data_IF_215806336623
#
_entry.id   IF_215806336623
#
_cell.length_a   1.000
_cell.length_b   1.000
_cell.length_c   1.000
_cell.angle_alpha   90.00
_cell.angle_beta   90.00
_cell.angle_gamma   90.00
#
_symmetry.space_group_name_H-M   'P 1'
#
loop_
_entity.id
_entity.type
_entity.pdbx_description
1 polymer ?
#
# COMPACT_ATOMS: atom_id res chain seq x y z
N UNK A 1 -12.96 -8.27 20.64
CA UNK A 1 -11.93 -7.86 19.29
C UNK A 1 -11.92 -8.94 18.70
N UNK A 2 -11.97 -8.11 17.55
CA UNK A 2 -12.16 -8.84 16.07
C UNK A 2 -10.57 -9.50 16.26
N UNK A 3 -10.88 -10.88 15.60
CA UNK A 3 -9.85 -11.52 15.48
C UNK A 3 -9.61 -10.63 13.49
N UNK A 4 -7.59 -10.58 13.33
CA UNK A 4 -7.62 -10.10 11.80
C UNK A 4 -7.51 -10.98 11.11
N UNK A 5 -8.42 -11.63 9.83
CA UNK A 5 -8.30 -12.91 9.11
C UNK A 5 -7.46 -12.68 8.27
N UNK A 6 -7.12 -13.63 7.32
CA UNK A 6 -5.89 -13.61 6.67
C UNK A 6 -6.18 -12.57 5.75
N UNK A 7 -7.61 -12.63 4.88
CA UNK A 7 -7.59 -11.33 4.27
C UNK A 7 -7.39 -9.69 4.62
N UNK A 8 -7.48 -9.63 5.89
CA UNK A 8 -7.57 -8.57 6.54
C UNK A 8 -6.35 -8.16 6.61
N UNK A 9 -5.34 -9.76 7.16
CA UNK A 9 -3.37 -9.31 7.10
C UNK A 9 -3.30 -8.59 5.74
N UNK A 10 -3.70 -9.41 4.71
CA UNK A 10 -3.34 -9.11 3.11
C UNK A 10 -3.39 -8.01 2.69
N UNK A 11 -4.75 -7.38 3.27
CA UNK A 11 -5.64 -6.07 2.80
C UNK A 11 -4.65 -4.96 3.72
N UNK A 12 -3.94 -5.14 5.15
CA UNK A 12 -3.10 -4.49 6.09
C UNK A 12 -1.88 -4.55 4.83
N UNK A 13 -1.57 -5.30 4.51
CA UNK A 13 0.49 -5.15 3.86
C UNK A 13 -0.17 -4.43 2.67
N UNK A 14 -1.13 -4.38 1.99
CA UNK A 14 -1.45 -4.27 0.28
C UNK A 14 -1.47 -2.58 0.56
N UNK A 15 -2.39 -2.03 1.69
CA UNK A 15 -1.85 -0.73 2.07
C UNK A 15 -0.91 -0.33 3.02
N UNK A 16 -0.15 -0.83 3.22
CA UNK A 16 1.39 -0.20 3.64
C UNK A 16 2.48 -0.27 2.25
N UNK A 17 2.01 -1.30 1.40
CA UNK A 17 2.65 -0.71 0.23
C UNK A 17 2.29 0.31 -0.40
N UNK A 18 0.61 0.63 -0.54
CA UNK A 18 0.64 1.92 -1.15
C UNK A 18 0.63 2.83 -0.24
N UNK A 19 1.06 3.26 0.82
CA UNK A 19 1.35 4.24 1.68
C UNK A 19 2.89 4.68 1.07
N UNK A 20 3.69 3.59 1.29
CA UNK A 20 4.99 3.38 0.75
C UNK A 20 5.51 4.04 -0.31
N UNK A 21 4.58 3.54 -1.57
CA UNK A 21 4.56 4.61 -2.93
C UNK A 21 4.41 5.93 -2.57
N UNK A 22 3.25 6.50 -2.16
CA UNK A 22 3.01 7.50 -2.50
C UNK A 22 3.55 8.51 -1.81
N UNK A 23 3.95 7.94 -0.28
CA UNK A 23 5.39 8.47 0.83
C UNK A 23 6.53 8.79 -0.29
N UNK A 24 7.06 8.16 -1.57
CA UNK A 24 8.63 8.33 -1.76
C UNK A 24 8.77 9.74 -2.06
N UNK A 25 8.58 10.68 -1.72
CA UNK A 25 9.11 12.21 -2.14
C UNK A 25 8.76 12.60 -0.08
N UNK A 26 8.21 11.93 0.70
CA UNK A 26 8.62 12.23 1.97
C UNK A 26 7.68 12.48 2.49
N UNK A 27 6.25 12.95 1.56
CA UNK A 27 5.30 13.14 2.20
C UNK A 27 3.90 12.53 1.27
N UNK A 28 2.87 12.29 1.64
CA UNK A 28 1.74 12.15 1.38
C UNK A 28 0.58 13.04 1.05
N UNK A 29 -0.08 12.99 -0.46
CA UNK A 29 -0.74 14.26 -0.52
C UNK A 29 -2.28 14.06 -0.08
N UNK A 30 -3.29 15.07 -0.24
CA UNK A 30 -4.63 14.74 -0.14
C UNK A 30 -5.25 13.95 -0.85
N UNK A 31 -5.04 13.61 -1.74
CA UNK A 31 -5.76 12.79 -2.70
C UNK A 31 -5.06 11.41 -2.72
N UNK A 32 -4.05 11.10 -2.64
CA UNK A 32 -3.16 9.82 -2.24
C UNK A 32 -3.65 9.63 -0.92
N UNK A 33 -4.12 10.03 0.21
CA UNK A 33 -4.19 9.84 1.41
C UNK A 33 -6.12 9.47 1.24
N UNK A 34 -6.52 10.40 0.34
CA UNK A 34 -8.01 10.09 0.49
C UNK A 34 -8.79 8.80 -0.65
N UNK A 35 -7.59 8.60 -1.43
CA UNK A 35 -7.58 6.91 -2.65
C UNK A 35 -7.48 5.66 -1.72
N UNK A 36 -6.57 5.90 -0.22
CA UNK A 36 -5.88 4.93 0.42
C UNK A 36 -6.59 4.76 1.72
N UNK A 37 -7.73 6.09 1.85
CA UNK A 37 -8.35 5.79 2.99
C UNK A 37 -9.99 5.41 2.25
N UNK A 38 -10.28 5.45 0.56
CA UNK A 38 -11.06 5.04 -0.22
C UNK A 38 -10.80 3.33 -0.02
N UNK A 39 -9.95 2.75 -0.45
CA UNK A 39 -9.32 1.28 -0.52
C UNK A 39 -9.38 0.82 0.68
N UNK A 40 -8.86 1.34 1.74
CA UNK A 40 -8.87 0.53 3.22
C UNK A 40 -10.50 0.25 3.83
N UNK A 41 -11.50 1.22 3.46
CA UNK A 41 -13.03 0.85 3.58
C UNK A 41 -13.15 0.01 2.70
N UNK A 42 -13.39 -0.08 1.64
CA UNK A 42 -14.24 -0.81 0.69
C UNK A 42 -13.90 -2.37 0.92
N UNK A 43 -12.07 -2.12 1.47
CA UNK A 43 -11.75 -3.97 1.63
C UNK A 43 -12.01 -4.05 3.13
N UNK A 44 -12.70 -3.65 4.25
CA UNK A 44 -13.10 -3.59 5.53
C UNK A 44 -11.91 -3.48 6.37
N UNK A 45 -11.01 -3.34 6.06
CA UNK A 45 -9.81 -3.38 6.81
C UNK A 45 -10.27 -2.49 8.37
N UNK A 46 -9.87 -3.88 9.49
CA UNK A 46 -9.86 -3.02 10.85
C UNK A 46 -9.62 -1.70 11.19
N UNK A 47 -10.29 -0.79 11.68
CA UNK A 47 -10.74 0.53 11.80
C UNK A 47 -9.35 1.34 11.77
N UNK A 48 -9.13 0.06 13.94
CA UNK A 48 -7.48 0.22 14.70
C UNK A 48 -6.35 0.04 13.73
N UNK A 49 -6.13 -0.84 12.75
CA UNK A 49 -4.81 -0.69 12.03
C UNK A 49 -4.59 0.45 11.22
N UNK A 50 -5.89 0.72 10.82
CA UNK A 50 -5.95 1.81 9.71
C UNK A 50 -5.53 3.50 10.36
N UNK A 51 -6.22 3.46 11.35
CA UNK A 51 -5.88 4.56 12.63
C UNK A 51 -4.50 4.53 12.85
N UNK A 52 -3.84 3.67 13.28
CA UNK A 52 -2.43 3.26 13.58
C UNK A 52 -1.76 3.73 12.62
N UNK A 53 -1.95 3.21 11.37
CA UNK A 53 -0.88 4.06 9.93
C UNK A 53 -1.20 5.30 9.86
N UNK A 54 -2.48 5.63 10.19
CA UNK A 54 -2.45 7.14 10.00
C UNK A 54 -1.54 7.82 10.86
N UNK A 55 -1.56 7.45 12.45
CA UNK A 55 -1.48 7.98 13.45
C UNK A 55 0.52 8.37 13.12
N UNK A 56 1.01 7.03 12.64
CA UNK A 56 2.65 6.78 12.53
C UNK A 56 2.87 8.33 11.52
N UNK A 57 2.16 8.08 10.29
CA UNK A 57 2.54 9.25 9.11
C UNK A 57 2.30 10.62 10.23
N UNK A 58 1.25 11.17 10.59
CA UNK A 58 0.83 12.19 11.30
C UNK A 58 2.31 12.71 12.26
N UNK A 59 2.81 11.94 12.96
CA UNK A 59 3.96 12.25 13.69
C UNK A 59 5.03 12.31 12.84
N UNK A 60 5.63 12.35 11.64
CA UNK A 60 6.40 12.47 11.10
C UNK A 60 7.08 10.78 10.53
N UNK A 61 6.46 9.61 11.43
CA UNK A 61 7.05 8.42 11.26
C UNK A 61 7.25 8.00 9.64
N UNK A 62 7.96 7.19 8.98
CA UNK A 62 8.08 6.62 7.88
C UNK A 62 7.01 5.93 7.89
N UNK A 63 6.49 5.25 6.72
CA UNK A 63 5.35 4.44 6.43
C UNK A 63 5.68 2.78 6.62
N UNK A 64 5.31 1.74 7.33
CA UNK A 64 6.38 0.52 7.73
C UNK A 64 6.18 -0.23 6.70
N UNK A 65 7.24 -1.09 6.32
CA UNK A 65 7.79 -1.95 5.25
C UNK A 65 6.42 -2.73 5.21
N UNK A 66 6.27 -3.24 4.08
CA UNK A 66 4.88 -3.88 3.97
C UNK A 66 5.93 -5.55 3.68
N UNK A 67 4.56 -6.54 4.65
CA UNK A 67 5.31 -8.04 4.10
C UNK A 67 5.35 -8.12 2.71
N UNK A 68 6.24 -8.23 1.80
CA UNK A 68 6.32 -8.74 0.81
C UNK A 68 6.06 -10.20 0.18
N UNK A 69 6.37 -10.80 1.57
CA UNK A 69 6.50 -12.43 0.93
C UNK A 69 4.98 -12.60 1.35
N UNK A 70 4.36 -12.44 1.71
CA UNK A 70 2.88 -12.06 2.12
C UNK A 70 1.76 -11.88 1.04
N UNK A 71 2.25 -10.58 0.10
CA UNK A 71 1.98 -10.10 -0.74
C UNK A 71 2.35 -10.77 -2.65
N UNK A 72 3.08 -11.99 -2.39
CA UNK A 72 3.53 -13.05 -3.42
C UNK A 72 2.20 -13.79 -3.52
N UNK A 73 1.20 -13.88 -2.51
CA UNK A 73 0.12 -14.93 -2.94
C UNK A 73 -0.94 -14.15 -3.63
N UNK A 74 -1.00 -13.10 -4.21
CA UNK A 74 -2.08 -12.60 -5.00
C UNK A 74 -1.42 -11.33 -5.07
N UNK A 75 -0.51 -11.77 -6.68
CA UNK A 75 0.44 -10.85 -7.19
C UNK A 75 -0.16 -9.71 -7.76
N UNK A 76 -1.82 -10.47 -8.62
CA UNK A 76 -2.19 -9.86 -9.72
C UNK A 76 -3.06 -8.31 -8.53
N UNK A 77 -3.64 -8.66 -7.32
CA UNK A 77 -4.10 -7.69 -6.41
C UNK A 77 -3.56 -6.67 -5.96
N UNK A 78 -2.18 -6.82 -5.99
CA UNK A 78 -1.12 -6.35 -5.75
C UNK A 78 -1.13 -5.10 -6.14
N UNK A 79 -0.46 -5.82 -7.71
CA UNK A 79 -0.66 -4.38 -8.77
C UNK A 79 -1.52 -3.76 -9.52
N UNK A 80 -2.93 -4.41 -8.97
CA UNK A 80 -4.08 -3.21 -9.65
C UNK A 80 -3.41 -2.27 -8.59
N UNK A 81 -3.95 -1.91 -7.34
CA UNK A 81 -3.94 -1.55 -6.29
C UNK A 81 -2.69 -0.87 -6.29
N UNK A 82 -1.45 -1.08 -6.76
CA UNK A 82 0.10 -0.05 -7.01
C UNK A 82 -0.74 0.90 -8.11
N UNK A 83 -1.23 0.31 -9.22
CA UNK A 83 -1.70 0.85 -10.54
C UNK A 83 -2.78 2.29 -10.30
N UNK A 84 -3.90 1.75 -9.48
CA UNK A 84 -4.67 2.48 -8.73
C UNK A 84 -3.94 3.76 -7.91
N UNK A 85 -2.49 3.76 -6.74
CA UNK A 85 -2.34 4.76 -6.24
C UNK A 85 -2.06 6.02 -7.74
N UNK A 86 -0.56 5.48 -8.89
CA UNK A 86 0.25 5.75 -9.52
C UNK A 86 -0.94 6.89 -10.65
N UNK A 87 -2.09 6.15 -10.67
CA UNK A 87 -2.91 6.60 -11.45
C UNK A 87 -3.29 8.02 -10.99
N UNK A 88 -3.61 7.93 -9.61
CA UNK A 88 -4.33 9.12 -9.15
C UNK A 88 -3.43 10.31 -9.01
N UNK A 89 -2.79 10.42 -8.87
CA UNK A 89 -1.85 12.13 -9.33
C UNK A 89 -1.42 11.88 -10.61
N UNK A 90 -1.66 10.95 -11.81
CA UNK A 90 -1.68 11.23 -13.08
C UNK A 90 -0.14 11.32 -13.91
N UNK A 91 0.38 11.39 -12.94
CA UNK A 91 2.09 11.35 -13.30
C UNK A 91 2.92 10.26 -12.86
N UNK A 92 3.34 9.03 -13.62
CA UNK A 92 4.13 8.34 -12.65
C UNK A 92 5.80 8.63 -12.81
N UNK A 93 6.08 9.25 -11.41
CA UNK A 93 7.49 8.92 -11.19
C UNK A 93 8.55 8.72 -11.51
N UNK A 94 9.61 9.28 -11.61
CA UNK A 94 10.61 8.27 -11.95
C UNK A 94 11.11 6.93 -11.04
N UNK A 95 10.85 7.32 -9.31
CA UNK A 95 11.28 6.57 -8.10
C UNK A 95 10.00 5.91 -8.34
N UNK A 96 8.91 5.59 -8.83
CA UNK A 96 7.23 4.77 -8.69
C UNK A 96 7.66 3.70 -9.53
N UNK A 97 8.38 3.87 -11.02
CA UNK A 97 8.55 3.21 -11.83
C UNK A 97 10.14 2.34 -11.74
N UNK A 98 10.71 2.71 -10.76
CA UNK A 98 11.93 1.87 -9.92
C UNK A 98 11.20 0.91 -8.95
N UNK A 99 10.66 1.74 -8.48
CA UNK A 99 9.93 0.72 -7.07
C UNK A 99 8.85 -0.67 -7.88
N UNK A 100 8.63 -0.41 -8.84
CA UNK A 100 7.26 -0.98 -9.38
C UNK A 100 8.18 -2.24 -10.56
N UNK A 101 9.38 -2.06 -11.22
CA UNK A 101 9.98 -2.72 -11.57
C UNK A 101 10.93 -3.66 -10.31
N UNK A 102 10.87 -3.41 -9.53
CA UNK A 102 11.39 -4.04 -8.05
C UNK A 102 10.37 -4.85 -7.55
N UNK A 103 8.84 -4.40 -7.44
CA UNK A 103 7.97 -5.04 -6.91
C UNK A 103 7.65 -6.34 -8.06
N UNK A 104 8.18 -5.70 -9.83
CA UNK A 104 8.03 -7.08 -10.89
C UNK A 104 8.86 -8.09 -10.27
N UNK A 105 10.03 -7.87 -9.83
CA UNK A 105 11.33 -9.15 -9.48
C UNK A 105 10.73 -9.63 -8.42
N UNK A 106 9.99 -9.14 -7.41
CA UNK A 106 10.14 -9.82 -5.81
C UNK A 106 8.73 -10.16 -6.24
N UNK A 107 7.93 -9.88 -6.87
CA UNK A 107 6.10 -10.73 -6.75
C UNK A 107 6.05 -11.58 -8.22
N UNK A 108 7.17 -11.22 -9.40
CA UNK A 108 6.64 -12.09 -10.67
C UNK A 108 6.87 -13.50 -10.21
N UNK A 109 6.42 -14.20 -11.32
CA UNK A 109 6.59 -15.34 -10.88
C UNK A 109 8.05 -15.78 -10.84
N UNK A 110 8.00 -16.57 -10.30
CA UNK A 110 10.05 -17.14 -10.10
C UNK A 110 10.00 -17.81 -11.46
N UNK A 111 10.98 -17.27 -12.26
CA UNK A 111 11.29 -17.57 -14.03
C UNK A 111 11.94 -19.00 -14.20
#
# INVERSE_FOLDING_TARGET
MSQTTADDRFNIEVLKLMIQLAWSDGRLDARESGLIQGVARSWNVPESEFAALKKLLAHGGAPPAPDLALLRDRPDEVFEAVRAIIASDGELRAEEKELLEELRVILGPES
#
